data_IF_973610917488
#
_entry.id   IF_973610917488
#
_cell.length_a   1.000
_cell.length_b   1.000
_cell.length_c   1.000
_cell.angle_alpha   90.00
_cell.angle_beta   90.00
_cell.angle_gamma   90.00
#
_symmetry.space_group_name_H-M   'P 1'
#
loop_
_entity.id
_entity.type
_entity.pdbx_description
1 polymer ?
#
# COMPACT_ATOMS: atom_id res chain seq x y z
N UNK A 1 10.58 9.17 -4.95
CA UNK A 1 10.05 8.29 -4.94
C UNK A 1 9.23 7.59 -6.22
N UNK A 2 9.17 6.34 -6.29
CA UNK A 2 8.21 5.59 -7.07
C UNK A 2 7.45 4.47 -6.92
N UNK A 3 5.90 4.28 -6.76
CA UNK A 3 5.30 3.58 -6.63
C UNK A 3 5.12 2.69 -7.60
N UNK A 4 4.87 1.15 -7.47
CA UNK A 4 4.64 0.30 -8.71
C UNK A 4 3.56 -1.00 -8.35
N UNK A 5 2.75 -1.25 -9.05
CA UNK A 5 1.87 -2.64 -9.09
C UNK A 5 1.95 -3.38 -10.03
N UNK A 6 1.77 -4.84 -9.91
CA UNK A 6 2.15 -5.83 -10.93
C UNK A 6 1.45 -7.48 -10.25
N UNK A 7 1.06 -8.21 -11.25
CA UNK A 7 0.67 -9.77 -10.58
C UNK A 7 -0.39 -9.00 -9.70
N UNK A 8 -1.72 -8.85 -9.89
CA UNK A 8 -2.49 -8.63 -9.69
C UNK A 8 -3.52 -9.67 -10.03
N UNK A 9 -4.20 -10.14 -8.14
CA UNK A 9 -5.17 -11.26 -8.12
C UNK A 9 -6.24 -11.08 -7.24
N UNK A 10 -7.05 -11.80 -7.04
CA UNK A 10 -8.12 -12.18 -6.16
C UNK A 10 -7.80 -13.81 -5.13
N UNK A 11 -8.27 -12.79 -3.91
CA UNK A 11 -8.38 -14.51 -3.50
C UNK A 11 -10.00 -15.45 -2.98
N UNK A 12 -9.93 -16.23 -3.15
CA UNK A 12 -10.73 -17.31 -2.96
C UNK A 12 -11.73 -16.82 -1.57
N UNK A 13 -10.43 -16.86 -0.70
CA UNK A 13 -11.00 -16.83 0.54
C UNK A 13 -10.62 -15.61 1.95
N UNK A 14 -11.99 -14.95 1.61
CA UNK A 14 -11.10 -13.59 2.69
C UNK A 14 -10.96 -13.70 3.68
N UNK A 15 -11.12 -14.81 4.75
CA UNK A 15 -11.27 -15.52 5.95
C UNK A 15 -9.65 -15.62 6.53
N UNK A 16 -8.62 -15.90 6.13
CA UNK A 16 -8.05 -17.21 6.18
C UNK A 16 -6.45 -16.88 5.74
N UNK A 17 -6.42 -15.61 5.23
CA UNK A 17 -4.94 -15.64 4.10
C UNK A 17 -4.73 -16.55 2.92
N UNK A 18 -5.78 -17.47 2.33
CA UNK A 18 -6.15 -18.47 1.21
C UNK A 18 -4.84 -17.91 0.04
N UNK A 19 -4.12 -18.61 -0.16
CA UNK A 19 -2.98 -18.74 -1.28
C UNK A 19 -3.32 -18.73 -2.31
N UNK A 20 -4.99 -18.99 -2.22
CA UNK A 20 -5.31 -19.25 -3.92
C UNK A 20 -5.37 -18.50 -4.23
N UNK A 21 -4.44 -17.93 -5.57
CA UNK A 21 -4.51 -16.89 -6.62
C UNK A 21 -6.14 -17.33 -8.05
N UNK A 22 -6.95 -16.23 -7.50
CA UNK A 22 -7.90 -16.29 -8.69
C UNK A 22 -7.74 -15.00 -9.78
N UNK A 23 -7.82 -14.87 -11.36
CA UNK A 23 -7.70 -13.58 -11.45
C UNK A 23 -8.92 -12.85 -10.96
N UNK A 24 -8.17 -11.61 -11.76
CA UNK A 24 -9.26 -10.19 -11.23
C UNK A 24 -11.08 -10.24 -11.64
N UNK A 25 -10.99 -10.84 -13.10
CA UNK A 25 -12.24 -11.36 -13.60
C UNK A 25 -13.29 -12.11 -12.55
N UNK A 26 -12.49 -12.38 -11.59
CA UNK A 26 -13.70 -13.14 -10.51
C UNK A 26 -13.91 -12.56 -9.65
N UNK A 27 -13.21 -11.07 -9.35
CA UNK A 27 -13.82 -10.23 -8.18
C UNK A 27 -14.96 -10.23 -8.05
N UNK A 28 -15.60 -9.73 -7.01
CA UNK A 28 -16.55 -9.82 -7.04
C UNK A 28 -18.03 -10.87 -7.03
N UNK A 29 -17.54 -11.91 -7.77
CA UNK A 29 -18.37 -13.11 -8.38
C UNK A 29 -19.22 -13.72 -7.17
N UNK A 30 -18.09 -13.92 -5.80
CA UNK A 30 -18.11 -14.38 -4.35
C UNK A 30 -18.03 -13.66 -3.40
N UNK A 31 -19.06 -13.89 -2.79
CA UNK A 31 -19.34 -13.37 -1.29
C UNK A 31 -17.94 -12.45 -0.91
N UNK A 32 -17.31 -13.55 -1.05
CA UNK A 32 -15.61 -13.31 -0.32
C UNK A 32 -14.45 -13.47 -0.89
N UNK A 33 -14.82 -13.15 -2.11
CA UNK A 33 -13.87 -12.49 -3.08
C UNK A 33 -13.76 -10.95 -3.65
N UNK A 34 -13.26 -10.56 -2.27
CA UNK A 34 -13.24 -8.64 -1.90
C UNK A 34 -11.84 -8.08 -2.19
N UNK A 35 -10.76 -8.88 -1.93
CA UNK A 35 -9.81 -8.23 -1.98
C UNK A 35 -8.91 -8.71 -3.15
N UNK A 36 -8.20 -7.62 -3.37
CA UNK A 36 -7.06 -7.79 -4.58
C UNK A 36 -6.12 -7.28 -3.73
N UNK A 37 -5.13 -8.59 -4.07
CA UNK A 37 -3.68 -8.98 -3.77
C UNK A 37 -3.26 -8.50 -5.47
N UNK A 38 -1.35 -8.34 -4.93
CA UNK A 38 -0.19 -8.59 -6.12
C UNK A 38 0.98 -8.20 -5.36
N UNK A 39 1.72 -7.39 -6.52
CA UNK A 39 3.51 -7.70 -6.09
C UNK A 39 3.10 -6.02 -5.79
N UNK A 40 2.83 -5.39 -4.34
CA UNK A 40 3.43 -3.64 -4.29
C UNK A 40 5.05 -3.43 -4.55
N UNK A 41 5.55 -2.84 -5.11
CA UNK A 41 6.92 -2.07 -5.28
C UNK A 41 6.95 -0.51 -4.94
N UNK A 42 7.24 -0.44 -3.45
CA UNK A 42 7.96 1.10 -3.20
C UNK A 42 8.80 0.82 -3.47
N UNK A 43 9.57 2.00 -4.03
CA UNK A 43 11.00 2.52 -4.24
C UNK A 43 11.49 3.80 -3.73
N UNK A 44 12.59 3.82 -2.48
CA UNK A 44 12.86 5.51 -1.83
C UNK A 44 14.36 5.14 -2.05
N UNK A 45 14.99 6.38 -2.84
CA UNK A 45 16.35 6.51 -2.80
C UNK A 45 17.06 5.34 -3.51
N UNK A 46 16.51 4.51 -4.66
CA UNK A 46 16.62 3.54 -5.44
C UNK A 46 17.09 2.20 -5.00
N UNK A 47 16.03 2.04 -3.76
CA UNK A 47 16.10 0.96 -3.14
C UNK A 47 14.25 0.49 -3.00
N UNK A 48 14.25 -0.74 -2.95
CA UNK A 48 12.87 -1.61 -2.76
C UNK A 48 13.18 -1.34 -1.31
N UNK A 49 11.73 -0.93 -0.89
CA UNK A 49 11.25 -1.11 0.53
C UNK A 49 10.52 -2.41 0.67
N UNK A 50 11.16 -2.98 1.79
CA UNK A 50 10.93 -4.59 2.22
C UNK A 50 9.61 -4.74 3.13
N UNK A 51 9.37 -5.66 3.11
CA UNK A 51 8.11 -6.13 4.36
C UNK A 51 7.16 -5.69 4.24
N UNK A 52 6.37 -5.46 2.27
CA UNK A 52 5.30 -5.26 2.29
C UNK A 52 3.81 -5.97 2.04
N UNK A 53 4.11 -7.20 1.73
CA UNK A 53 3.32 -8.17 1.81
C UNK A 53 3.16 -8.98 3.18
N UNK A 54 1.97 -10.44 3.15
CA UNK A 54 1.74 -11.23 4.11
C UNK A 54 2.44 -12.56 4.26
N UNK A 55 2.53 -13.21 2.84
CA UNK A 55 3.52 -13.85 2.92
C UNK A 55 4.51 -14.12 2.00
N UNK A 56 5.00 -12.96 1.37
CA UNK A 56 6.02 -12.74 0.29
C UNK A 56 5.91 -11.32 -0.02
N UNK A 57 6.49 -11.07 -0.87
CA UNK A 57 6.30 -10.03 -1.77
C UNK A 57 5.46 -9.84 -3.06
N UNK A 58 4.20 -10.68 -3.22
CA UNK A 58 3.61 -10.62 -4.31
C UNK A 58 2.40 -11.57 -3.86
N UNK A 59 2.29 -10.95 -2.66
CA UNK A 59 0.85 -11.04 -1.24
C UNK A 59 0.60 -9.60 -0.51
N UNK A 60 0.15 -8.86 -1.36
CA UNK A 60 0.47 -7.22 -0.82
C UNK A 60 -1.35 -6.81 -0.41
N UNK A 61 -2.33 -6.97 0.34
CA UNK A 61 -3.27 -6.19 0.18
C UNK A 61 -3.59 -5.04 -0.09
N UNK A 62 -3.98 -5.00 -1.40
CA UNK A 62 -4.67 -3.25 -1.92
C UNK A 62 -5.20 -2.74 -1.21
N UNK A 63 -6.02 -3.14 -0.88
CA UNK A 63 -7.15 -2.47 -0.24
C UNK A 63 -6.77 -1.76 0.93
N UNK A 64 -5.96 -2.02 1.79
CA UNK A 64 -5.07 -1.54 2.86
C UNK A 64 -4.18 -0.60 2.38
N UNK A 65 -2.90 -0.96 1.76
CA UNK A 65 -2.17 0.30 1.03
C UNK A 65 -2.73 0.94 0.18
N UNK A 66 -3.90 0.77 -0.45
CA UNK A 66 -4.56 2.28 -0.76
C UNK A 66 -4.86 3.18 0.03
N UNK A 67 -5.70 2.64 0.97
CA UNK A 67 -6.04 3.53 2.07
C UNK A 67 -4.75 3.99 2.68
N UNK A 68 -3.65 3.39 2.96
CA UNK A 68 -2.51 3.91 3.56
C UNK A 68 -1.92 4.66 3.19
N UNK A 69 -1.66 4.44 1.80
CA UNK A 69 -0.64 5.76 0.94
C UNK A 69 -1.58 7.11 1.12
N UNK A 70 -2.91 6.86 0.89
CA UNK A 70 -3.81 7.80 0.82
C UNK A 70 -3.73 8.45 2.10
N UNK A 71 -3.57 8.20 2.76
CA UNK A 71 -3.64 8.67 4.57
C UNK A 71 -2.33 9.27 4.88
N UNK A 72 -0.63 8.58 4.28
CA UNK A 72 0.67 9.27 4.30
C UNK A 72 0.04 10.28 3.67
N UNK A 73 -0.16 10.77 2.43
CA UNK A 73 -0.11 12.38 1.53
C UNK A 73 -1.24 13.00 2.40
N UNK A 74 -2.61 12.75 2.83
CA UNK A 74 -2.97 13.38 3.43
C UNK A 74 -2.71 13.91 4.99
N UNK A 75 -2.26 13.02 5.83
CA UNK A 75 -1.19 13.81 6.78
C UNK A 75 -0.08 14.64 6.95
N UNK A 76 0.50 14.26 5.70
CA UNK A 76 1.93 14.97 5.37
C UNK A 76 1.48 16.67 4.42
N UNK A 77 0.52 16.58 4.34
CA UNK A 77 -0.11 17.67 3.65
C UNK A 77 -0.12 18.66 3.95
N UNK A 78 0.44 18.69 5.58
CA UNK A 78 0.56 20.58 6.26
C UNK A 78 2.75 19.63 6.25
N UNK A 79 3.37 21.19 6.19
CA UNK A 79 5.06 21.10 6.83
C UNK A 79 4.48 20.10 8.19
N UNK A 80 5.10 19.76 8.96
CA UNK A 80 5.43 18.96 10.13
C UNK A 80 4.47 17.88 10.05
N UNK A 81 4.00 17.31 8.88
CA UNK A 81 3.05 16.30 9.32
C UNK A 81 3.86 15.16 9.44
N UNK A 82 2.97 14.07 10.07
CA UNK A 82 3.32 12.23 10.28
C UNK A 82 2.65 11.91 9.97
N UNK A 83 2.82 10.42 9.91
CA UNK A 83 1.99 9.29 9.59
C UNK A 83 2.33 7.94 10.09
N UNK A 84 1.94 7.11 10.74
CA UNK A 84 2.57 6.05 11.18
C UNK A 84 1.66 4.81 10.31
N UNK A 85 1.52 3.82 9.56
CA UNK A 85 1.13 2.91 9.45
C UNK A 85 1.81 1.87 10.22
N UNK A 86 1.24 1.25 11.37
CA UNK A 86 1.78 0.13 12.14
C UNK A 86 0.46 -1.01 11.89
N UNK A 87 0.50 -2.32 11.12
CA UNK A 87 -0.48 -2.79 10.80
C UNK A 87 -0.85 -3.94 12.09
N UNK A 88 -0.22 -4.36 12.93
CA UNK A 88 -0.32 -5.34 13.86
C UNK A 88 -0.03 -6.93 13.11
N UNK A 89 -0.01 -7.37 11.92
CA UNK A 89 0.25 -8.63 11.99
C UNK A 89 1.68 -9.22 12.27
N UNK A 90 1.90 -10.06 12.52
CA UNK A 90 3.43 -11.16 12.96
C UNK A 90 4.09 -10.99 12.16
N UNK A 91 5.49 -10.66 12.65
CA UNK A 91 6.90 -10.13 12.23
C UNK A 91 6.60 -9.27 11.32
N UNK A 92 5.39 -8.32 10.79
CA UNK A 92 5.45 -7.29 10.12
C UNK A 92 5.80 -5.98 11.07
N UNK A 93 6.90 -4.66 10.36
CA UNK A 93 7.59 -3.80 11.38
C UNK A 93 6.20 -2.19 10.76
N UNK A 94 6.77 -1.32 11.56
CA UNK A 94 5.99 0.17 12.22
C UNK A 94 6.80 0.85 10.53
N UNK A 95 5.69 1.36 9.42
CA UNK A 95 6.39 2.46 8.78
C UNK A 95 5.43 3.73 8.82
N UNK A 96 6.73 4.76 9.42
CA UNK A 96 6.77 6.03 9.54
C UNK A 96 7.31 6.62 8.55
N UNK A 97 6.47 7.66 8.26
CA UNK A 97 6.44 8.98 7.89
C UNK A 97 6.43 10.66 8.25
N UNK A 98 8.06 11.03 7.99
CA UNK A 98 7.72 12.90 8.72
C UNK A 98 7.86 13.38 7.74
N UNK A 99 7.09 14.47 7.20
CA UNK A 99 7.49 15.71 6.46
C UNK A 99 8.27 17.01 6.90
N UNK A 100 9.34 17.54 6.62
CA UNK A 100 10.17 18.03 6.84
C UNK A 100 10.77 19.29 5.75
N UNK A 101 10.00 20.48 5.85
CA UNK A 101 10.14 21.57 4.77
C UNK A 101 9.64 20.77 3.59
N UNK A 102 9.83 20.48 2.25
CA UNK A 102 9.57 19.72 1.40
C UNK A 102 9.69 18.26 1.26
N UNK A 103 10.72 18.26 1.87
CA UNK A 103 11.36 16.70 2.08
C UNK A 103 10.73 15.75 2.77
N UNK A 104 10.15 14.37 2.99
CA UNK A 104 9.76 13.12 3.82
C UNK A 104 10.76 12.60 4.10
N UNK A 105 10.43 11.96 5.31
CA UNK A 105 11.57 11.05 5.86
C UNK A 105 10.79 9.90 6.00
N UNK A 106 11.00 8.87 5.73
CA UNK A 106 10.74 7.06 5.76
C UNK A 106 11.65 6.70 6.51
N UNK A 107 11.08 5.89 7.86
CA UNK A 107 11.61 4.79 8.44
C UNK A 107 11.08 3.40 8.08
N UNK A 108 11.35 2.42 8.37
CA UNK A 108 10.73 1.28 9.24
C UNK A 108 11.19 1.12 10.63
N UNK A 109 10.52 1.23 11.39
CA UNK A 109 10.51 1.03 12.90
C UNK A 109 9.90 -0.08 13.60
N UNK A 110 10.27 -0.32 15.08
CA UNK A 110 9.63 -1.59 15.62
C UNK A 110 8.15 -1.55 15.49
N UNK A 111 7.49 -2.33 15.56
CA UNK A 111 5.83 -2.74 15.41
C UNK A 111 5.60 -2.32 17.03
N UNK A 112 4.59 -1.71 17.36
CA UNK A 112 4.25 -1.19 18.52
C UNK A 112 3.10 -2.47 18.61
N UNK A 113 2.46 -2.91 17.67
CA UNK A 113 1.20 -3.72 18.02
C UNK A 113 1.61 -5.37 17.39
N UNK A 114 2.49 -5.82 17.04
CA UNK A 114 3.28 -6.81 16.85
C UNK A 114 4.66 -6.73 17.36
N UNK A 115 5.32 -8.12 16.69
CA UNK A 115 6.92 -8.43 16.87
C UNK A 115 7.88 -7.85 15.82
N UNK A 116 7.14 -6.97 15.01
CA UNK A 116 7.84 -6.67 13.64
C UNK A 116 8.84 -6.04 14.41
N UNK A 117 10.57 -5.72 13.72
CA UNK A 117 11.06 -5.19 14.25
C UNK A 117 11.51 -4.40 13.29
N UNK A 118 12.78 -2.85 13.69
CA UNK A 118 13.15 -2.23 12.98
C UNK A 118 13.67 -2.15 11.64
N UNK A 119 14.00 -1.92 11.16
CA UNK A 119 15.51 -1.99 9.86
C UNK A 119 15.90 -1.28 9.67
N UNK A 120 17.59 -1.08 10.10
CA UNK A 120 18.33 -0.12 10.48
C UNK A 120 19.04 0.78 9.01
N UNK A 121 18.88 0.21 8.08
CA UNK A 121 19.24 0.52 6.75
C UNK A 121 17.86 1.12 6.12
N UNK A 122 16.89 1.24 6.69
CA UNK A 122 15.54 1.96 6.44
C UNK A 122 15.39 2.83 7.20
N UNK A 123 15.73 3.92 7.84
CA UNK A 123 15.95 5.01 8.77
C UNK A 123 16.29 5.97 8.36
N UNK A 124 15.11 7.23 8.09
CA UNK A 124 15.11 8.80 7.82
C UNK A 124 15.52 8.74 6.37
N UNK A 125 14.83 7.50 6.01
CA UNK A 125 15.63 7.77 4.13
C UNK A 125 14.72 9.19 3.82
N UNK A 126 15.38 9.98 2.83
CA UNK A 126 14.93 11.56 2.63
C UNK A 126 14.36 11.65 1.01
N UNK A 127 13.32 12.11 0.05
CA UNK A 127 13.18 11.72 -0.92
C UNK A 127 11.41 12.99 -0.65
N UNK A 128 11.82 13.67 -1.61
CA UNK A 128 10.70 14.73 -1.95
C UNK A 128 9.16 14.70 -1.48
N UNK A 129 8.72 15.68 -0.81
CA UNK A 129 7.12 14.87 -0.91
C UNK A 129 6.18 15.31 -1.74
N UNK A 130 6.61 15.88 -2.75
CA UNK A 130 5.90 16.18 -4.64
C UNK A 130 6.17 14.71 -5.00
N UNK A 131 7.18 13.95 -4.61
CA UNK A 131 7.30 12.65 -5.56
C UNK A 131 6.43 11.48 -5.00
N UNK A 132 6.10 11.90 -3.78
CA UNK A 132 5.19 11.08 -3.21
C UNK A 132 3.88 11.23 -3.54
N UNK A 133 3.53 11.84 -4.06
CA UNK A 133 2.21 12.84 -3.99
C UNK A 133 1.64 12.40 -5.42
N UNK A 134 2.77 12.66 -6.12
CA UNK A 134 2.77 12.16 -7.50
C UNK A 134 2.40 10.08 -8.04
N UNK A 135 3.58 9.91 -7.12
CA UNK A 135 3.55 8.65 -7.37
C UNK A 135 2.13 7.79 -6.56
N UNK A 136 1.60 8.18 -5.81
CA UNK A 136 0.61 7.69 -4.92
C UNK A 136 -0.79 8.07 -6.00
N UNK A 137 -1.13 9.54 -6.42
CA UNK A 137 -2.07 9.62 -7.78
C UNK A 137 -1.75 8.51 -8.63
N UNK A 138 -0.23 8.32 -9.35
CA UNK A 138 0.11 7.52 -10.26
C UNK A 138 -1.07 6.02 -10.06
N UNK A 139 -0.08 5.23 -8.83
CA UNK A 139 -0.74 4.15 -8.57
C UNK A 139 -2.19 4.32 -8.38
N UNK A 140 -2.50 5.24 -8.16
CA UNK A 140 -4.45 5.22 -8.01
C UNK A 140 -5.01 4.75 -9.46
N UNK A 141 -3.94 6.02 -10.30
CA UNK A 141 -5.01 5.73 -11.31
C UNK A 141 -4.27 4.54 -12.14
N UNK A 142 -3.66 3.49 -12.26
CA UNK A 142 -3.14 2.86 -12.59
C UNK A 142 -3.92 1.72 -12.18
N UNK A 143 -4.29 1.52 -10.84
CA UNK A 143 -4.91 0.66 -10.49
C UNK A 143 -6.62 0.68 -10.78
N UNK A 144 -7.03 2.12 -10.91
CA UNK A 144 -8.59 2.37 -11.32
C UNK A 144 -8.34 1.47 -13.15
N UNK A 145 -7.54 1.87 -13.66
CA UNK A 145 -7.47 2.00 -15.12
C UNK A 145 -7.16 0.07 -14.95
N UNK A 146 -6.69 -0.72 -14.49
CA UNK A 146 -6.63 -2.10 -14.26
C UNK A 146 -7.48 -2.91 -13.77
N UNK A 147 -8.50 -2.54 -12.74
CA UNK A 147 -9.28 -2.98 -12.87
C UNK A 147 -10.76 -2.88 -13.35
N UNK A 148 -11.10 -1.38 -14.24
CA UNK A 148 -11.65 -1.75 -15.24
C UNK A 148 -11.81 -2.30 -16.32
N UNK A 149 -10.48 -2.68 -16.27
CA UNK A 149 -10.09 -3.52 -17.81
C UNK A 149 -10.77 -4.98 -17.67
N UNK A 150 -10.16 -5.38 -16.34
CA UNK A 150 -10.22 -6.81 -15.81
C UNK A 150 -11.20 -7.46 -14.96
N UNK A 151 -12.14 -6.06 -13.63
CA UNK A 151 -13.15 -6.60 -13.27
C UNK A 151 -14.24 -5.51 -13.25
N UNK A 152 -14.51 -5.34 -14.83
CA UNK A 152 -15.66 -4.03 -14.70
C UNK A 152 -16.95 -3.87 -14.65
N UNK A 153 -17.57 -4.94 -13.95
CA UNK A 153 -18.70 -5.18 -13.06
C UNK A 153 -18.38 -5.16 -11.61
N UNK A 154 -17.28 -4.96 -11.02
CA UNK A 154 -16.97 -5.59 -9.78
C UNK A 154 -16.07 -4.22 -8.55
N UNK A 155 -15.11 -3.68 -10.17
CA UNK A 155 -14.07 -2.30 -9.64
C UNK A 155 -14.75 -1.28 -9.22
N UNK A 156 -15.54 -0.90 -8.98
CA UNK A 156 -16.75 0.24 -8.16
C UNK A 156 -16.68 0.00 -6.99
N UNK A 157 -17.54 -1.36 -6.35
CA UNK A 157 -17.35 -1.90 -5.45
C UNK A 157 -16.36 -2.44 -4.50
N UNK A 158 -15.23 -3.09 -5.07
CA UNK A 158 -14.06 -3.16 -4.42
C UNK A 158 -13.02 -1.24 -3.87
N UNK A 159 -13.16 -0.30 -4.49
CA UNK A 159 -12.95 0.60 -4.68
C UNK A 159 -12.85 0.98 -3.46
N UNK A 160 -11.74 1.43 -2.67
CA UNK A 160 -12.24 1.80 -0.89
C UNK A 160 -12.16 3.34 -1.06
N UNK A 161 -13.13 3.35 -0.25
CA UNK A 161 -14.05 4.86 -0.44
C UNK A 161 -12.99 5.99 0.45
N UNK A 162 -12.32 5.27 0.99
CA UNK A 162 -11.11 5.84 1.93
C UNK A 162 -9.93 6.56 0.88
N UNK A 163 -10.03 5.44 0.03
CA UNK A 163 -8.67 5.79 -0.65
C UNK A 163 -8.62 7.16 -1.49
N UNK A 164 -8.26 8.32 -1.23
CA UNK A 164 -8.88 9.57 -2.03
C UNK A 164 -7.71 10.66 -1.57
N UNK A 165 -7.00 11.01 -2.03
CA UNK A 165 -6.20 12.50 -1.88
C UNK A 165 -7.24 13.57 -1.88
N UNK A 166 -7.16 14.27 -0.41
CA UNK A 166 -7.74 15.47 -0.21
C UNK A 166 -6.73 16.64 -0.90
N UNK A 167 -7.69 17.53 -1.45
CA UNK A 167 -7.27 18.50 -2.52
C UNK A 167 -6.59 19.96 -1.77
#
# INVERSE_FOLDING_TARGET
MRISVANLWTSRTADSGGTEREPLSRLGERRNSRHVHGTLTIEIAGRSVPHLGYFGPDDVCLNTWLVELCNVVNALAQPAGKYTFDEGEEGQPAFDFERVGDDVTFSIDDSLLADGAANPEWQRVRFPYQDLRASVRTLLDEIREELRREAPRAWEQWWPREARLTT
#
